data_IF_136311630857
#
_entry.id   IF_136311630857
#
_cell.length_a   1.000
_cell.length_b   1.000
_cell.length_c   1.000
_cell.angle_alpha   90.00
_cell.angle_beta   90.00
_cell.angle_gamma   90.00
#
_symmetry.space_group_name_H-M   'P 1'
#
loop_
_entity.id
_entity.type
_entity.pdbx_description
1 polymer ?
#
# COMPACT_ATOMS: atom_id res chain seq x y z
N UNK A 1 -18.99 -12.90 35.62
CA UNK A 1 -18.33 -12.02 34.67
C UNK A 1 -17.34 -11.11 34.92
N UNK A 2 -15.97 -10.39 34.45
CA UNK A 2 -16.17 -9.24 34.53
C UNK A 2 -16.06 -8.53 33.12
N UNK A 3 -16.84 -7.73 32.85
CA UNK A 3 -16.82 -6.76 31.72
C UNK A 3 -15.21 -6.84 31.76
N UNK A 4 -14.96 -6.82 30.12
CA UNK A 4 -13.95 -6.53 30.13
C UNK A 4 -13.84 -5.18 29.89
N UNK A 5 -12.86 -4.63 30.40
CA UNK A 5 -12.28 -2.73 30.55
C UNK A 5 -12.05 -2.89 28.80
N UNK A 6 -12.98 -1.99 28.50
CA UNK A 6 -12.73 -0.91 27.35
C UNK A 6 -11.40 -0.37 27.10
N UNK A 7 -10.23 -0.47 26.57
CA UNK A 7 -8.70 -0.40 26.73
C UNK A 7 -9.40 1.25 25.74
N UNK A 8 -8.67 2.37 26.21
CA UNK A 8 -9.41 3.26 25.60
C UNK A 8 -8.30 3.64 24.35
N UNK A 9 -8.52 3.92 23.11
CA UNK A 9 -8.13 4.12 22.01
C UNK A 9 -7.78 5.10 21.52
N UNK A 10 -6.64 5.33 20.95
CA UNK A 10 -6.24 6.63 20.17
C UNK A 10 -6.65 6.26 18.62
N UNK A 11 -6.50 7.53 17.39
CA UNK A 11 -6.69 7.01 16.04
C UNK A 11 -5.55 8.41 15.57
N UNK A 12 -4.47 7.78 15.12
CA UNK A 12 -3.45 8.82 14.11
C UNK A 12 -3.71 8.95 12.86
N UNK A 13 -4.17 9.84 12.53
CA UNK A 13 -4.01 10.11 10.88
C UNK A 13 -2.90 10.63 10.46
N UNK A 14 -2.42 10.03 9.53
CA UNK A 14 -1.52 10.28 8.62
C UNK A 14 -1.87 10.76 7.42
N UNK A 15 -1.50 11.69 6.21
CA UNK A 15 -1.56 11.73 5.29
C UNK A 15 0.05 11.27 4.38
N UNK A 16 -0.58 10.90 3.28
CA UNK A 16 0.31 10.48 2.15
C UNK A 16 0.73 11.52 1.37
N UNK A 17 1.48 12.36 0.90
CA UNK A 17 1.69 13.11 -0.35
C UNK A 17 2.56 12.68 -1.13
N UNK A 18 2.38 12.86 -2.89
CA UNK A 18 3.45 12.96 -3.83
C UNK A 18 4.78 13.67 -3.34
N UNK A 19 5.77 13.60 -3.21
CA UNK A 19 6.84 14.33 -3.25
C UNK A 19 6.87 15.38 -4.66
N UNK A 20 6.98 16.95 -4.29
CA UNK A 20 6.70 18.12 -4.71
C UNK A 20 7.59 18.08 -6.80
N UNK A 21 8.82 16.97 -6.69
CA UNK A 21 9.57 16.55 -7.69
C UNK A 21 9.02 15.76 -8.11
N UNK A 22 8.02 15.30 -7.91
CA UNK A 22 7.23 13.86 -8.80
C UNK A 22 7.03 13.84 -10.25
N UNK A 23 7.08 13.69 -11.31
CA UNK A 23 6.47 13.61 -12.25
C UNK A 23 5.29 12.45 -12.42
N UNK A 24 4.21 13.36 -12.52
CA UNK A 24 2.61 12.34 -12.90
C UNK A 24 2.70 10.74 -13.06
N UNK A 25 3.69 10.34 -12.83
CA UNK A 25 3.97 8.98 -13.70
C UNK A 25 5.18 7.95 -13.44
N UNK A 26 4.84 6.47 -13.19
CA UNK A 26 5.83 6.07 -12.59
C UNK A 26 7.06 6.22 -13.58
N UNK A 27 8.30 5.92 -12.00
CA UNK A 27 9.81 6.19 -12.45
C UNK A 27 10.49 4.96 -12.06
N UNK A 28 12.18 4.91 -12.38
CA UNK A 28 12.81 4.15 -11.87
C UNK A 28 13.94 4.97 -11.07
N UNK A 29 14.58 5.03 -10.04
CA UNK A 29 15.55 6.28 -8.90
C UNK A 29 16.37 5.38 -8.80
N UNK A 30 17.70 6.54 -9.50
CA UNK A 30 18.59 5.65 -9.52
C UNK A 30 19.75 5.96 -7.53
N UNK A 31 19.33 6.55 -6.79
CA UNK A 31 19.91 6.67 -5.88
C UNK A 31 19.61 6.27 -4.52
N UNK A 32 20.99 5.45 -4.06
CA UNK A 32 21.38 4.97 -2.57
C UNK A 32 20.93 4.77 -1.35
N UNK A 33 20.15 5.64 -1.36
CA UNK A 33 18.92 5.60 -0.34
C UNK A 33 17.67 4.97 -0.33
N UNK A 34 18.40 3.22 -0.13
CA UNK A 34 17.22 2.04 -0.04
C UNK A 34 15.70 2.05 -0.68
N UNK A 35 16.33 1.66 -1.71
CA UNK A 35 14.72 0.28 -2.48
C UNK A 35 13.65 0.87 -3.07
N UNK A 36 14.70 1.30 -4.50
CA UNK A 36 13.49 1.29 -5.90
C UNK A 36 14.21 1.01 -6.94
N UNK A 37 14.14 -0.07 -7.19
CA UNK A 37 15.12 -0.77 -8.34
C UNK A 37 13.74 -1.41 -9.50
N UNK A 38 12.60 -1.17 -9.02
CA UNK A 38 11.57 -1.20 -10.07
C UNK A 38 10.44 0.46 -10.01
N UNK A 39 9.33 0.00 -10.87
CA UNK A 39 8.65 1.25 -11.12
C UNK A 39 7.62 1.96 -10.21
N UNK A 40 7.62 2.90 -9.66
CA UNK A 40 7.43 3.92 -8.55
C UNK A 40 7.54 5.02 -8.37
N UNK A 41 6.44 5.87 -7.40
CA UNK A 41 6.76 7.03 -7.40
C UNK A 41 6.21 7.46 -5.78
N UNK A 42 7.78 8.63 -5.13
CA UNK A 42 7.46 9.07 -3.72
C UNK A 42 6.34 9.69 -3.32
N UNK A 43 6.53 8.96 -2.31
CA UNK A 43 5.76 9.59 -1.22
C UNK A 43 6.04 10.07 -0.06
N UNK A 44 5.32 10.69 0.76
CA UNK A 44 6.37 11.43 2.16
C UNK A 44 4.56 11.11 2.97
N UNK A 45 5.37 10.44 3.83
CA UNK A 45 4.15 10.84 5.08
C UNK A 45 4.21 11.87 6.02
N UNK A 46 3.02 12.64 6.66
CA UNK A 46 3.12 13.38 6.95
C UNK A 46 1.71 12.91 8.69
N UNK A 47 2.38 13.13 9.50
CA UNK A 47 1.31 13.03 10.71
C UNK A 47 0.32 14.41 10.58
N UNK A 48 -1.25 14.32 11.00
CA UNK A 48 -1.71 15.34 10.93
C UNK A 48 -2.09 15.32 12.23
N UNK A 49 -2.25 14.42 13.27
CA UNK A 49 -2.67 14.58 14.34
C UNK A 49 -3.44 13.43 14.65
N UNK A 50 -3.31 12.89 16.37
CA UNK A 50 -4.29 12.27 17.13
C UNK A 50 -5.55 13.00 17.65
N UNK A 51 -6.56 11.63 17.49
CA UNK A 51 -7.74 12.17 17.27
C UNK A 51 -8.40 10.58 18.80
N UNK A 52 -9.44 11.30 19.73
CA UNK A 52 -10.17 10.36 20.79
C UNK A 52 -10.69 9.45 19.92
N UNK A 53 -11.70 9.80 18.57
CA UNK A 53 -12.52 9.18 17.87
C UNK A 53 -12.38 9.00 16.58
N UNK A 54 -12.68 7.63 15.39
CA UNK A 54 -12.47 7.19 14.54
C UNK A 54 -12.91 9.18 13.53
N UNK A 55 -14.41 9.26 13.96
CA UNK A 55 -14.92 10.08 13.78
C UNK A 55 -14.65 11.33 13.19
N UNK A 56 -14.25 11.59 14.27
CA UNK A 56 -13.32 13.21 14.25
C UNK A 56 -12.02 12.91 13.19
N UNK A 57 -11.21 11.80 13.43
CA UNK A 57 -9.98 11.67 12.24
C UNK A 57 -11.00 11.68 10.62
N UNK A 58 -11.88 10.60 10.64
CA UNK A 58 -12.41 11.13 9.07
C UNK A 58 -13.31 12.48 8.73
N UNK A 59 -13.99 13.17 9.99
CA UNK A 59 -14.03 14.52 9.73
C UNK A 59 -12.81 15.51 9.31
N UNK A 60 -11.75 15.29 9.56
CA UNK A 60 -10.44 15.96 9.45
C UNK A 60 -9.76 15.60 7.79
N UNK A 61 -10.25 13.94 7.65
CA UNK A 61 -9.97 13.56 5.98
C UNK A 61 -10.44 14.65 4.88
N UNK A 62 -12.27 14.69 5.33
CA UNK A 62 -12.95 15.46 4.80
C UNK A 62 -12.77 16.95 4.86
N UNK A 63 -11.93 17.56 5.45
CA UNK A 63 -11.81 18.90 5.46
C UNK A 63 -10.33 19.03 4.73
N UNK A 64 -9.40 17.95 4.88
CA UNK A 64 -8.21 18.02 4.03
C UNK A 64 -8.88 18.01 2.47
N UNK A 65 -9.65 17.22 2.29
CA UNK A 65 -10.24 16.68 0.47
C UNK A 65 -10.97 18.14 0.18
N UNK A 66 -11.35 18.57 1.00
CA UNK A 66 -11.79 20.40 0.45
C UNK A 66 -11.40 21.23 0.18
N UNK A 67 -10.06 21.06 0.79
CA UNK A 67 -8.70 22.08 -0.34
C UNK A 67 -8.21 21.56 -1.72
N UNK A 68 -8.77 20.52 -2.21
CA UNK A 68 -8.32 19.98 -3.86
C UNK A 68 -7.20 20.11 -3.73
N UNK A 69 -6.33 19.16 -2.85
CA UNK A 69 -4.67 19.52 -3.06
C UNK A 69 -4.57 18.65 -3.84
N UNK A 70 -3.57 18.55 -5.14
CA UNK A 70 -3.53 17.49 -6.01
C UNK A 70 -1.74 16.62 -5.55
N UNK A 71 -1.83 17.18 -4.40
CA UNK A 71 -0.43 16.16 -4.04
C UNK A 71 -0.78 14.96 -3.48
N UNK A 72 -2.15 14.59 -2.68
CA UNK A 72 -2.28 13.67 -2.19
C UNK A 72 -2.53 12.60 -2.44
N UNK A 73 -1.75 11.41 -2.06
CA UNK A 73 -2.00 10.80 -2.47
C UNK A 73 -3.13 9.90 -1.48
N UNK A 74 -2.91 9.67 -0.47
CA UNK A 74 -4.69 8.93 0.39
C UNK A 74 -4.20 9.33 1.70
N UNK A 75 -4.64 8.53 2.67
CA UNK A 75 -4.97 8.74 4.10
C UNK A 75 -4.60 7.27 4.56
N UNK A 76 -4.40 7.40 5.85
CA UNK A 76 -4.33 6.25 6.56
C UNK A 76 -4.85 6.31 8.37
N UNK A 77 -5.44 6.20 8.41
CA UNK A 77 -6.20 5.99 10.09
C UNK A 77 -4.89 4.51 10.84
N UNK A 78 -4.74 4.68 11.89
CA UNK A 78 -4.43 3.77 12.68
C UNK A 78 -4.53 3.77 13.80
N UNK A 79 -5.19 2.43 14.05
CA UNK A 79 -6.12 2.67 15.41
C UNK A 79 -5.08 1.96 17.03
N UNK A 80 -4.69 3.01 17.95
CA UNK A 80 -3.77 2.25 18.91
C UNK A 80 -4.09 2.60 20.20
N UNK A 81 -3.86 1.20 21.03
CA UNK A 81 -4.32 1.47 22.34
C UNK A 81 -3.30 2.44 22.90
N UNK A 82 -4.15 3.61 23.95
CA UNK A 82 -3.82 4.49 24.27
C UNK A 82 -2.92 4.19 26.22
N UNK A 83 -3.35 2.98 26.18
CA UNK A 83 -2.67 2.86 27.77
C UNK A 83 -1.29 2.05 27.84
N UNK A 84 -1.33 1.94 26.85
CA UNK A 84 -0.15 0.09 27.09
C UNK A 84 1.30 1.42 26.63
N UNK A 85 2.49 0.64 26.74
CA UNK A 85 3.69 0.78 26.25
C UNK A 85 3.80 -0.81 25.51
N UNK A 86 2.69 -0.56 24.64
CA UNK A 86 3.01 -1.64 23.29
C UNK A 86 4.12 -1.05 22.38
N UNK A 87 4.65 -2.34 22.03
CA UNK A 87 5.61 -2.29 20.79
C UNK A 87 5.34 -1.57 19.79
N UNK A 88 5.96 -0.61 19.64
CA UNK A 88 5.34 0.84 18.73
C UNK A 88 4.77 0.43 17.60
N UNK A 89 4.68 -0.69 16.59
CA UNK A 89 4.93 -1.07 15.35
C UNK A 89 2.96 -2.15 15.21
N UNK A 90 2.45 -2.48 16.06
CA UNK A 90 1.39 -3.19 15.34
C UNK A 90 0.07 -2.46 15.98
N UNK A 91 -0.49 -1.73 14.67
CA UNK A 91 -1.76 -0.89 14.98
C UNK A 91 -2.79 -1.94 15.49
N UNK A 92 -3.92 -1.56 16.03
CA UNK A 92 -4.84 -2.91 16.87
C UNK A 92 -5.91 -2.88 15.25
N UNK A 93 -6.75 -1.79 14.96
CA UNK A 93 -7.00 -1.17 13.27
C UNK A 93 -5.96 -0.55 12.11
N UNK A 94 -6.18 -0.26 10.95
CA UNK A 94 -5.72 -0.02 9.97
C UNK A 94 -7.11 0.42 8.99
N UNK A 95 -7.14 1.67 8.56
CA UNK A 95 -8.34 2.17 7.76
C UNK A 95 -7.52 3.08 6.51
N UNK A 96 -7.50 2.46 5.23
CA UNK A 96 -7.16 3.41 3.88
C UNK A 96 -8.11 3.48 3.22
N UNK A 97 -7.83 4.87 3.16
CA UNK A 97 -8.53 6.16 2.62
C UNK A 97 -8.10 6.23 0.75
N UNK A 98 -8.76 6.87 -0.28
CA UNK A 98 -8.13 7.25 -0.87
C UNK A 98 -7.77 8.52 -1.02
N UNK A 99 -7.51 9.28 -2.12
CA UNK A 99 -6.86 10.61 -2.25
C UNK A 99 -8.64 11.91 -2.53
N UNK A 100 -9.52 10.87 -2.45
CA UNK A 100 -11.33 11.66 -2.25
C UNK A 100 -11.79 11.36 -1.13
N UNK A 101 -10.97 10.67 -0.43
CA UNK A 101 -11.49 10.97 1.01
C UNK A 101 -12.28 9.47 1.70
N UNK A 102 -12.51 8.30 0.43
CA UNK A 102 -13.30 7.26 0.15
C UNK A 102 -12.78 5.88 1.01
N UNK A 103 -13.42 5.21 1.85
CA UNK A 103 -12.58 4.29 2.72
C UNK A 103 -12.25 3.47 1.59
N UNK A 104 -11.19 3.34 1.55
CA UNK A 104 -10.85 1.62 0.23
C UNK A 104 -10.93 0.49 1.02
N UNK A 105 -10.07 0.68 2.31
CA UNK A 105 -9.84 -0.82 3.36
C UNK A 105 -10.08 -0.55 4.81
N UNK A 106 -9.96 -1.69 5.45
CA UNK A 106 -10.23 -1.88 7.19
C UNK A 106 -8.68 -2.57 7.43
N UNK A 107 -7.56 -3.10 6.66
CA UNK A 107 -6.79 -4.11 6.40
C UNK A 107 -7.43 -5.55 7.22
N UNK A 108 -8.78 -5.56 8.68
CA UNK A 108 -9.27 -6.98 8.08
C UNK A 108 -10.37 -7.39 6.98
N UNK A 109 -10.47 -6.45 5.90
CA UNK A 109 -10.97 -6.93 4.78
C UNK A 109 -10.41 -8.42 4.39
N UNK A 110 -12.21 -9.06 4.07
CA UNK A 110 -11.15 -10.63 3.81
C UNK A 110 -11.71 -10.79 2.36
N UNK A 111 -12.02 -9.70 1.79
CA UNK A 111 -12.67 -9.51 0.58
C UNK A 111 -11.91 -9.01 -0.23
N UNK A 112 -11.65 -10.09 -1.45
CA UNK A 112 -9.93 -9.60 -2.56
C UNK A 112 -11.15 -8.22 -3.85
N UNK A 113 -10.39 -7.28 -3.59
CA UNK A 113 -10.87 -6.20 -4.07
C UNK A 113 -10.49 -6.64 -6.07
N UNK A 114 -9.20 -6.63 -6.19
CA UNK A 114 -8.29 -7.21 -7.21
C UNK A 114 -8.25 -8.86 -7.65
N UNK A 115 -8.25 -9.02 -9.19
CA UNK A 115 -8.12 -10.29 -9.46
C UNK A 115 -6.98 -10.70 -9.87
N UNK A 116 -6.34 -11.69 -10.55
CA UNK A 116 -4.97 -11.92 -10.89
C UNK A 116 -5.15 -11.32 -12.14
N UNK A 117 -3.83 -10.63 -12.66
CA UNK A 117 -3.15 -9.71 -13.78
C UNK A 117 -3.88 -8.31 -13.74
N UNK A 118 -4.29 -7.75 -12.51
CA UNK A 118 -4.95 -6.66 -11.93
C UNK A 118 -3.67 -5.88 -11.95
N UNK A 119 -3.49 -4.63 -12.60
CA UNK A 119 -1.87 -3.51 -12.08
C UNK A 119 -2.41 -2.93 -10.71
N UNK A 120 -1.93 -3.00 -9.82
CA UNK A 120 -1.68 -2.49 -8.57
C UNK A 120 -0.59 -1.35 -8.08
N UNK A 121 -0.89 -0.92 -7.51
CA UNK A 121 0.25 -0.07 -6.44
C UNK A 121 0.95 -0.67 -4.49
N UNK A 122 2.03 -0.96 -4.98
CA UNK A 122 2.18 -1.17 -3.22
C UNK A 122 2.27 -0.26 -2.29
N UNK A 123 1.52 0.22 -1.26
CA UNK A 123 2.25 1.86 -0.37
C UNK A 123 2.93 1.44 0.13
N UNK A 124 4.49 1.81 0.39
CA UNK A 124 5.37 1.53 1.22
C UNK A 124 5.06 3.29 2.17
N UNK A 125 6.08 3.22 2.92
CA UNK A 125 6.58 4.58 4.02
C UNK A 125 6.78 6.15 3.14
N UNK A 126 7.51 5.63 2.38
CA UNK A 126 8.26 6.58 1.51
C UNK A 126 8.31 6.51 -0.55
N UNK A 127 7.57 5.48 -0.41
CA UNK A 127 7.10 5.73 -2.37
C UNK A 127 5.98 4.22 -2.37
N UNK A 128 5.35 4.64 -3.55
CA UNK A 128 4.22 3.50 -3.70
C UNK A 128 5.35 2.95 -5.30
N UNK A 129 4.99 1.16 -5.31
CA UNK A 129 5.97 0.61 -6.35
C UNK A 129 4.62 -0.22 -7.08
N UNK A 130 4.72 0.28 -8.02
CA UNK A 130 3.51 -0.87 -9.01
C UNK A 130 4.07 -2.33 -9.40
N UNK A 131 2.96 -2.97 -9.33
CA UNK A 131 2.70 -4.49 -9.25
C UNK A 131 1.72 -5.05 -9.70
N UNK A 132 1.85 -6.43 -10.27
CA UNK A 132 0.69 -7.12 -10.67
C UNK A 132 0.14 -7.79 -9.87
N UNK A 133 -1.14 -7.91 -9.80
CA UNK A 133 -1.58 -9.44 -8.37
C UNK A 133 -1.35 -10.54 -9.13
N UNK A 134 -0.69 -11.53 -7.95
CA UNK A 134 -0.57 -13.24 -8.42
C UNK A 134 -1.79 -13.90 -7.94
N UNK A 135 -2.13 -13.66 -6.88
CA UNK A 135 -3.00 -13.90 -5.71
C UNK A 135 -3.42 -13.22 -4.76
N UNK A 136 -4.51 -14.04 -4.27
CA UNK A 136 -5.09 -13.62 -2.43
C UNK A 136 -5.73 -14.72 -1.58
N UNK A 137 -4.98 -13.99 -0.67
CA UNK A 137 -4.91 -15.06 0.32
C UNK A 137 -6.11 -14.57 1.82
N UNK A 138 -7.20 -14.85 1.70
CA UNK A 138 -8.03 -14.66 2.47
C UNK A 138 -8.04 -14.87 3.78
N UNK A 139 -6.95 -15.87 4.23
CA UNK A 139 -6.90 -16.36 5.47
C UNK A 139 -5.89 -14.79 6.31
N UNK A 140 -4.88 -14.69 5.40
CA UNK A 140 -4.02 -13.55 5.67
C UNK A 140 -4.44 -12.19 5.65
N UNK A 141 -5.63 -11.80 5.03
CA UNK A 141 -6.18 -10.96 4.06
C UNK A 141 -5.06 -9.71 3.33
N UNK A 142 -4.25 -10.78 2.02
CA UNK A 142 -3.26 -10.37 1.59
C UNK A 142 -2.69 -10.51 0.25
N UNK A 143 -2.30 -9.89 -0.55
CA UNK A 143 -2.08 -10.00 -2.18
C UNK A 143 -0.64 -11.07 -2.42
N UNK A 144 -0.01 -11.54 -2.94
CA UNK A 144 0.66 -11.85 -3.60
C UNK A 144 0.96 -10.68 -5.06
N UNK A 145 1.72 -9.96 -5.06
CA UNK A 145 1.71 -8.91 -5.93
C UNK A 145 3.15 -9.50 -6.50
N UNK A 146 3.74 -9.54 -8.24
CA UNK A 146 4.77 -9.68 -8.65
C UNK A 146 4.77 -7.94 -9.00
N UNK A 147 6.59 -7.78 -8.47
CA UNK A 147 6.99 -6.74 -8.69
C UNK A 147 8.01 -6.66 -9.74
N UNK A 148 8.70 -6.17 -10.25
CA UNK A 148 10.08 -6.24 -10.97
C UNK A 148 11.33 -5.25 -10.75
N UNK A 149 12.35 -5.36 -11.01
CA UNK A 149 13.62 -4.58 -10.43
C UNK A 149 14.19 -5.31 -11.52
N UNK A 150 14.43 -3.40 -12.40
CA UNK A 150 15.97 -3.36 -12.85
C UNK A 150 16.90 -3.19 -12.80
N UNK A 151 18.00 -3.78 -12.51
CA UNK A 151 19.28 -4.10 -12.33
C UNK A 151 20.39 -3.17 -13.73
N UNK A 152 21.04 -1.95 -13.68
CA UNK A 152 21.85 -2.07 -14.99
C UNK A 152 22.87 -3.08 -15.12
N UNK A 153 23.23 -3.87 -14.57
CA UNK A 153 24.21 -4.86 -14.75
C UNK A 153 23.66 -6.38 -14.81
N UNK A 154 22.53 -6.58 -14.23
CA UNK A 154 22.23 -8.06 -14.74
C UNK A 154 20.53 -7.80 -15.25
N UNK A 155 19.81 -8.57 -15.72
CA UNK A 155 18.24 -9.30 -16.42
C UNK A 155 17.73 -9.02 -15.46
N UNK A 156 16.66 -7.61 -16.01
CA UNK A 156 15.29 -7.91 -15.13
C UNK A 156 14.64 -8.98 -14.13
N UNK A 157 14.47 -8.92 -12.54
CA UNK A 157 14.43 -10.03 -11.68
C UNK A 157 12.75 -9.70 -11.15
N UNK A 158 12.35 -10.85 -11.07
CA UNK A 158 11.05 -10.50 -10.96
C UNK A 158 11.26 -11.02 -9.54
N UNK A 159 9.97 -10.16 -8.40
CA UNK A 159 9.81 -10.71 -7.48
C UNK A 159 8.47 -10.97 -6.38
N UNK A 160 8.37 -11.81 -6.16
CA UNK A 160 7.06 -11.95 -5.17
C UNK A 160 6.71 -10.60 -4.01
N UNK A 161 6.01 -9.66 -3.97
CA UNK A 161 5.51 -9.17 -2.42
C UNK A 161 4.52 -9.65 -1.85
N UNK A 162 4.70 -10.09 -0.61
CA UNK A 162 3.42 -9.67 -0.18
C UNK A 162 2.97 -8.34 0.69
N UNK A 163 1.44 -8.31 0.50
CA UNK A 163 1.22 -6.89 0.48
C UNK A 163 -0.53 -7.10 1.05
N UNK A 164 -0.45 -6.56 2.69
CA UNK A 164 -1.72 -6.16 2.93
C UNK A 164 -2.62 -5.79 2.80
N UNK A 165 -4.26 -6.08 2.36
CA UNK A 165 -4.53 -4.80 1.53
C UNK A 165 -5.85 -4.18 1.77
N UNK A 166 -4.83 -3.22 2.64
CA UNK A 166 -4.99 -1.82 2.93
C UNK A 166 -3.78 -1.07 2.13
N UNK A 167 -2.85 -1.66 1.91
CA UNK A 167 -1.73 -1.05 1.27
C UNK A 167 -1.49 -1.62 -0.25
N UNK A 168 -2.32 -2.59 -1.01
CA UNK A 168 -2.50 -2.59 -2.25
C UNK A 168 -3.53 -1.60 -2.73
N UNK A 169 -3.40 -0.62 -3.73
CA UNK A 169 -4.20 0.18 -4.56
C UNK A 169 -4.44 -0.03 -5.64
N UNK A 170 -5.33 0.78 -6.13
CA UNK A 170 -5.15 0.99 -7.70
C UNK A 170 -4.56 2.04 -8.18
N UNK A 171 -3.77 2.00 -9.18
CA UNK A 171 -2.83 2.57 -9.73
C UNK A 171 -2.86 3.68 -9.84
N UNK A 172 -2.15 5.12 -9.28
CA UNK A 172 -2.65 6.28 -9.03
C UNK A 172 -2.27 7.27 -10.54
N UNK A 173 -1.39 6.90 -11.40
CA UNK A 173 -0.80 7.42 -12.70
C UNK A 173 -1.54 6.39 -14.27
N UNK A 174 -1.02 6.57 -15.29
CA UNK A 174 -1.54 6.01 -16.25
C UNK A 174 -0.42 4.65 -15.90
N UNK A 175 -0.36 3.57 -16.18
CA UNK A 175 0.58 2.81 -16.08
C UNK A 175 1.10 2.93 -17.63
N UNK A 176 2.18 2.88 -17.98
CA UNK A 176 2.91 3.13 -19.31
C UNK A 176 3.23 1.47 -19.69
N UNK A 177 3.17 1.49 -21.31
CA UNK A 177 2.94 0.18 -21.78
C UNK A 177 4.35 -1.12 -21.25
N UNK A 178 5.61 -0.69 -21.59
CA UNK A 178 6.82 -0.84 -21.26
C UNK A 178 6.33 -1.72 -19.71
N UNK A 179 5.90 -1.15 -18.81
CA UNK A 179 5.47 -1.46 -17.01
C UNK A 179 4.74 -2.38 -17.38
N UNK A 180 3.67 -2.17 -17.74
CA UNK A 180 2.34 -3.16 -18.11
C UNK A 180 3.32 -4.68 -18.67
N UNK A 181 3.60 -4.53 -19.49
CA UNK A 181 4.47 -5.55 -20.51
C UNK A 181 5.51 -6.35 -19.47
N UNK A 182 5.94 -5.82 -18.99
CA UNK A 182 6.88 -6.45 -18.14
C UNK A 182 6.37 -7.18 -16.68
N UNK A 183 6.00 -6.47 -16.12
CA UNK A 183 4.98 -7.34 -15.12
C UNK A 183 4.20 -8.33 -15.45
N UNK A 184 3.17 -8.64 -16.91
CA UNK A 184 3.05 -10.06 -17.09
C UNK A 184 3.96 -10.53 -17.61
N UNK A 185 4.99 -10.28 -18.13
CA UNK A 185 5.86 -11.28 -18.19
C UNK A 185 6.18 -12.22 -17.09
N UNK A 186 6.76 -11.24 -16.00
CA UNK A 186 6.79 -11.57 -14.91
C UNK A 186 5.76 -12.49 -13.98
N UNK A 187 4.64 -12.29 -14.00
CA UNK A 187 2.96 -12.98 -13.63
C UNK A 187 3.41 -14.26 -14.43
N UNK A 188 3.67 -14.64 -15.91
CA UNK A 188 3.82 -15.66 -16.22
C UNK A 188 4.66 -16.78 -15.97
N UNK A 189 6.20 -15.69 -15.76
CA UNK A 189 7.12 -16.49 -15.23
C UNK A 189 6.93 -17.16 -13.69
N UNK A 190 6.26 -16.20 -12.70
CA UNK A 190 6.36 -16.92 -11.52
C UNK A 190 5.16 -18.09 -11.28
N UNK A 191 4.11 -18.05 -12.26
CA UNK A 191 3.57 -19.24 -12.58
C UNK A 191 3.78 -20.76 -13.00
N UNK A 192 5.13 -20.33 -13.96
CA UNK A 192 5.61 -22.35 -14.20
C UNK A 192 6.46 -22.07 -12.98
N UNK A 193 7.34 -21.68 -12.30
CA UNK A 193 8.32 -21.58 -11.43
C UNK A 193 7.12 -22.33 -10.27
N UNK A 194 6.05 -22.23 -9.56
CA UNK A 194 4.68 -23.07 -9.19
C UNK A 194 4.58 -24.14 -9.52
N UNK A 195 4.31 -24.28 -10.91
CA UNK A 195 4.28 -25.22 -11.06
C UNK A 195 5.41 -26.64 -10.99
N UNK A 196 6.72 -25.95 -11.11
CA UNK A 196 7.87 -26.66 -11.44
C UNK A 196 8.12 -27.42 -9.91
N UNK A 197 8.01 -26.76 -9.57
CA UNK A 197 8.44 -27.04 -7.54
C UNK A 197 7.19 -28.66 -7.20
N UNK A 198 6.38 -28.29 -7.61
CA UNK A 198 5.63 -29.51 -7.16
C UNK A 198 6.05 -30.90 -7.40
N UNK A 199 6.28 -31.77 -6.33
CA UNK A 199 6.31 -33.10 -6.30
C UNK A 199 5.87 -34.02 -6.65
N UNK A 200 5.74 -34.69 -8.06
CA UNK A 200 5.05 -35.86 -8.12
C UNK A 200 4.80 -36.74 -7.41
#
# INVERSE_FOLDING_TARGET
>A
MKKAEQTKSIFILEVYEFAPCERRAYQVYKERWSRCTGPCALTWKRGVGYFETLRDAEKCIKKIVRRKRDDVYGFVIKEMPRDCVVNVYMPLSIRRYLKDGSLWCTGSDKTAKFKEGDLVEIAYDDYVELGIVQGFDNADCSYTVVTYNLDENAPSEFCGRFGNTAYVLPPSFPVQKKYAAALRRGLKQAEKESIDDLPF
#
